data_IF_914870363759
#
_entry.id   IF_914870363759
#
_cell.length_a   1.000
_cell.length_b   1.000
_cell.length_c   1.000
_cell.angle_alpha   90.00
_cell.angle_beta   90.00
_cell.angle_gamma   90.00
#
_symmetry.space_group_name_H-M   'P 1'
#
loop_
_entity.id
_entity.type
_entity.pdbx_description
1 polymer ?
#
# COMPACT_ATOMS: atom_id res chain seq x y z
N UNK A 1 18.05 -13.27 -35.67
CA UNK A 1 16.83 -13.18 -35.22
C UNK A 1 16.09 -12.82 -33.58
N UNK A 2 16.17 -13.92 -33.29
CA UNK A 2 15.64 -14.50 -32.01
C UNK A 2 16.26 -13.37 -31.21
N UNK A 3 17.68 -13.08 -30.56
CA UNK A 3 17.91 -11.98 -29.69
C UNK A 3 17.54 -10.36 -30.20
N UNK A 4 17.14 -9.98 -31.38
CA UNK A 4 16.99 -8.68 -31.69
C UNK A 4 15.69 -8.70 -31.07
N UNK A 5 14.58 -9.84 -31.61
CA UNK A 5 12.90 -9.81 -30.80
C UNK A 5 13.08 -9.95 -29.24
N UNK A 6 14.17 -10.58 -28.29
CA UNK A 6 14.14 -10.21 -27.31
C UNK A 6 14.53 -9.13 -26.79
N UNK A 7 16.01 -8.47 -27.23
CA UNK A 7 16.36 -6.98 -26.79
C UNK A 7 14.76 -6.02 -26.54
N UNK A 8 14.19 -6.43 -28.19
CA UNK A 8 12.74 -5.67 -28.19
C UNK A 8 11.92 -5.81 -27.28
N UNK A 9 11.41 -6.67 -26.69
CA UNK A 9 10.41 -7.21 -25.49
C UNK A 9 10.98 -6.09 -24.50
N UNK A 10 12.05 -6.73 -23.93
CA UNK A 10 12.85 -6.20 -22.99
C UNK A 10 12.67 -4.56 -23.25
N UNK A 11 13.40 -3.78 -23.74
CA UNK A 11 13.10 -2.52 -24.57
C UNK A 11 11.44 -2.02 -23.74
N UNK A 12 10.37 -2.55 -24.40
CA UNK A 12 8.93 -2.26 -24.20
C UNK A 12 8.51 -2.91 -22.88
N UNK A 13 9.13 -3.40 -22.21
CA UNK A 13 8.79 -3.55 -20.60
C UNK A 13 9.63 -2.38 -19.52
N UNK A 14 10.70 -1.63 -19.95
CA UNK A 14 11.13 -0.96 -19.56
C UNK A 14 10.28 0.24 -19.89
N UNK A 15 10.17 0.54 -20.98
CA UNK A 15 9.09 1.57 -21.64
C UNK A 15 7.61 1.88 -20.66
N UNK A 16 6.94 0.70 -20.88
CA UNK A 16 5.69 0.47 -19.97
C UNK A 16 5.94 0.85 -18.66
N UNK A 17 6.89 0.02 -17.67
CA UNK A 17 7.22 0.73 -16.36
C UNK A 17 7.82 1.88 -16.10
N UNK A 18 8.74 2.44 -17.08
CA UNK A 18 9.27 4.64 -17.19
C UNK A 18 8.04 4.95 -17.03
N UNK A 19 6.66 4.59 -18.19
CA UNK A 19 5.63 5.29 -18.01
C UNK A 19 4.59 6.06 -16.99
N UNK A 20 4.66 4.39 -16.24
CA UNK A 20 4.12 4.78 -15.31
C UNK A 20 4.90 5.10 -14.27
N UNK A 21 5.87 5.25 -13.82
CA UNK A 21 6.83 6.35 -12.88
C UNK A 21 6.51 7.95 -13.78
N UNK A 22 6.05 8.13 -14.79
CA UNK A 22 6.26 9.52 -15.52
C UNK A 22 7.66 10.14 -15.98
N UNK A 23 8.37 8.94 -15.97
CA UNK A 23 9.46 9.57 -16.81
C UNK A 23 9.90 9.41 -18.29
N UNK A 24 9.85 10.62 -18.59
CA UNK A 24 10.84 10.32 -20.17
C UNK A 24 11.56 9.72 -20.95
N UNK A 25 11.62 8.95 -21.84
CA UNK A 25 12.51 8.25 -22.54
C UNK A 25 14.24 8.74 -22.42
N UNK A 26 13.84 10.14 -22.52
CA UNK A 26 15.17 10.16 -22.79
C UNK A 26 16.03 10.19 -21.19
N UNK A 27 15.64 10.48 -20.19
CA UNK A 27 15.93 10.66 -18.77
C UNK A 27 16.36 9.31 -18.37
N UNK A 28 16.32 8.16 -19.18
CA UNK A 28 16.32 6.88 -18.71
C UNK A 28 17.76 6.12 -18.79
N UNK A 29 18.60 6.13 -17.64
CA UNK A 29 19.92 5.06 -17.66
C UNK A 29 19.00 3.73 -17.76
N UNK A 30 19.93 2.86 -19.00
CA UNK A 30 20.20 1.74 -19.08
C UNK A 30 21.34 0.57 -19.07
N UNK A 31 21.36 -0.12 -18.79
CA UNK A 31 22.92 -0.79 -18.28
C UNK A 31 22.50 -2.40 -18.83
N UNK A 32 23.49 -2.94 -19.33
CA UNK A 32 23.65 -4.84 -19.93
C UNK A 32 24.13 -4.71 -18.83
N UNK A 33 24.54 -6.01 -18.06
CA UNK A 33 25.20 -6.38 -17.25
C UNK A 33 26.15 -7.49 -17.67
N UNK A 34 26.71 -7.78 -18.15
CA UNK A 34 28.04 -9.05 -18.54
C UNK A 34 28.62 -9.69 -17.49
N UNK A 35 28.49 -11.10 -17.51
CA UNK A 35 29.82 -11.45 -16.87
C UNK A 35 31.15 -11.10 -16.94
N UNK A 36 31.79 -10.70 -15.91
CA UNK A 36 33.41 -10.15 -15.93
C UNK A 36 34.32 -11.89 -16.41
N UNK A 37 35.56 -11.20 -16.33
CA UNK A 37 36.86 -12.40 -16.12
C UNK A 37 36.91 -13.58 -14.55
N UNK A 38 36.08 -12.68 -14.07
CA UNK A 38 36.14 -13.00 -12.65
C UNK A 38 34.47 -13.68 -12.36
N UNK A 39 34.46 -14.71 -11.79
CA UNK A 39 33.16 -15.13 -11.25
C UNK A 39 32.01 -14.50 -10.43
N UNK A 40 32.81 -13.51 -9.37
CA UNK A 40 32.08 -13.16 -8.81
C UNK A 40 32.08 -11.40 -9.09
N UNK A 41 32.39 -10.87 -10.33
CA UNK A 41 32.32 -9.54 -10.58
C UNK A 41 31.87 -9.49 -11.87
N UNK A 42 30.02 -8.57 -11.81
CA UNK A 42 29.56 -8.16 -13.17
C UNK A 42 30.04 -7.12 -13.48
N UNK A 43 30.33 -6.79 -14.94
CA UNK A 43 30.44 -5.44 -15.51
C UNK A 43 29.05 -4.84 -16.10
N UNK A 44 28.90 -3.35 -16.00
CA UNK A 44 27.64 -3.08 -16.17
C UNK A 44 27.74 -1.92 -17.16
N UNK A 45 27.00 -1.98 -18.56
CA UNK A 45 27.70 -1.01 -19.44
C UNK A 45 26.74 -0.65 -19.90
N UNK A 46 26.87 1.13 -19.59
CA UNK A 46 25.97 1.93 -20.26
C UNK A 46 25.11 1.70 -21.79
N UNK A 47 24.18 1.61 -22.05
CA UNK A 47 23.30 1.23 -23.78
C UNK A 47 22.83 2.53 -23.91
N UNK A 48 21.91 3.02 -22.57
CA UNK A 48 21.42 4.20 -22.89
C UNK A 48 21.17 5.27 -22.14
N UNK A 49 21.00 6.66 -21.97
CA UNK A 49 21.02 7.55 -20.89
C UNK A 49 22.36 7.88 -20.77
N UNK A 50 22.65 8.57 -19.41
CA UNK A 50 23.56 9.02 -18.32
C UNK A 50 24.01 8.34 -17.22
N UNK A 51 25.16 8.16 -17.13
CA UNK A 51 25.41 8.31 -15.32
C UNK A 51 24.77 9.16 -14.44
N UNK A 52 24.18 10.17 -14.98
CA UNK A 52 23.69 11.94 -14.25
C UNK A 52 22.08 11.40 -14.47
N UNK A 53 21.58 10.43 -15.25
CA UNK A 53 20.01 10.29 -15.47
C UNK A 53 19.07 10.23 -13.75
N UNK A 54 18.19 10.58 -13.71
CA UNK A 54 17.58 10.65 -12.97
C UNK A 54 17.12 9.01 -12.34
N UNK A 55 17.16 8.16 -11.02
CA UNK A 55 16.55 7.26 -10.78
C UNK A 55 15.36 6.66 -11.20
N UNK A 56 14.66 5.39 -11.17
CA UNK A 56 15.52 4.31 -11.27
C UNK A 56 16.39 4.46 -12.29
N UNK A 57 17.68 3.57 -12.60
CA UNK A 57 18.37 3.10 -13.28
C UNK A 57 17.82 1.49 -13.56
N UNK A 58 17.63 1.37 -14.80
CA UNK A 58 17.34 -0.17 -15.44
C UNK A 58 18.82 -0.75 -15.83
N UNK A 59 18.41 -2.06 -15.42
CA UNK A 59 19.56 -3.36 -15.80
C UNK A 59 19.17 -4.51 -16.38
N UNK A 60 19.59 -4.68 -17.83
CA UNK A 60 19.25 -5.98 -18.08
C UNK A 60 20.62 -6.96 -18.34
N UNK A 61 20.13 -8.12 -17.96
CA UNK A 61 21.16 -9.35 -17.13
C UNK A 61 20.75 -10.37 -18.51
N UNK A 62 21.87 -11.12 -18.52
CA UNK A 62 22.40 -12.35 -19.65
C UNK A 62 21.00 -12.72 -19.72
N UNK A 63 20.38 -13.18 -19.21
CA UNK A 63 19.09 -13.96 -18.74
C UNK A 63 17.59 -12.96 -19.25
N UNK A 64 18.10 -11.88 -20.02
CA UNK A 64 16.60 -10.76 -20.38
C UNK A 64 15.47 -10.64 -18.86
N UNK A 65 16.34 -10.67 -17.78
CA UNK A 65 15.50 -10.08 -16.68
C UNK A 65 15.81 -8.93 -16.74
N UNK A 66 15.24 -7.71 -16.18
CA UNK A 66 15.34 -6.18 -16.21
C UNK A 66 15.18 -6.16 -14.70
N UNK A 67 16.69 -5.52 -14.22
CA UNK A 67 16.95 -5.49 -12.53
C UNK A 67 16.49 -3.16 -12.84
N UNK A 68 16.45 -2.77 -11.54
CA UNK A 68 16.26 -1.76 -11.13
C UNK A 68 17.26 -1.37 -10.40
N UNK A 69 17.81 -0.17 -9.90
CA UNK A 69 18.72 -0.14 -8.96
C UNK A 69 18.25 1.72 -9.14
N UNK A 70 17.85 1.83 -7.25
CA UNK A 70 17.65 3.13 -6.67
C UNK A 70 17.94 3.19 -5.54
N UNK A 71 18.73 4.42 -5.41
CA UNK A 71 19.04 4.76 -3.83
C UNK A 71 18.71 4.23 -3.00
N UNK A 72 19.54 4.09 -1.85
CA UNK A 72 18.51 3.84 -0.22
C UNK A 72 17.41 4.89 -0.09
N UNK A 73 17.95 5.85 -0.58
CA UNK A 73 16.78 7.37 -0.21
C UNK A 73 15.61 7.15 -0.80
N UNK A 74 15.45 6.88 -1.61
CA UNK A 74 14.40 6.44 -2.78
C UNK A 74 13.60 5.30 -2.38
N UNK A 75 14.10 4.15 -1.59
CA UNK A 75 13.92 2.99 -1.33
C UNK A 75 13.30 3.46 0.02
N UNK A 76 13.69 4.18 0.60
CA UNK A 76 13.43 4.32 2.02
C UNK A 76 11.96 5.14 1.99
N UNK A 77 11.96 6.23 1.12
CA UNK A 77 10.35 6.89 0.85
C UNK A 77 9.68 6.22 0.43
N UNK A 78 9.81 4.91 -0.51
CA UNK A 78 8.76 4.46 -1.44
C UNK A 78 8.41 3.26 -0.34
N UNK A 79 8.71 3.02 0.74
CA UNK A 79 8.46 2.05 1.43
C UNK A 79 7.82 2.83 2.70
N UNK A 80 8.04 4.14 3.63
CA UNK A 80 7.43 4.77 4.16
C UNK A 80 6.19 5.46 3.51
N UNK A 81 5.98 5.91 2.56
CA UNK A 81 4.42 6.17 1.52
C UNK A 81 3.84 5.15 1.86
N UNK A 82 4.43 3.63 1.38
CA UNK A 82 3.51 2.60 1.11
C UNK A 82 2.73 1.99 2.67
N UNK A 83 3.82 2.47 3.85
CA UNK A 83 3.37 1.73 5.27
C UNK A 83 2.05 3.43 5.53
N UNK A 84 2.16 4.46 5.20
CA UNK A 84 1.21 5.79 5.16
C UNK A 84 0.04 5.49 4.52
N UNK A 85 0.20 4.80 3.28
CA UNK A 85 -0.94 4.37 2.28
C UNK A 85 -1.70 3.63 3.16
N UNK A 86 -0.86 2.42 3.56
CA UNK A 86 -1.85 1.25 4.30
C UNK A 86 -2.50 1.90 5.27
N UNK A 87 -1.64 2.32 6.23
CA UNK A 87 -2.63 3.08 7.39
C UNK A 87 -3.46 3.79 7.07
N UNK A 88 -3.45 5.09 6.06
CA UNK A 88 -4.76 5.53 5.90
C UNK A 88 -5.83 5.25 5.01
N UNK A 89 -5.73 3.60 4.27
CA UNK A 89 -6.52 2.95 3.87
C UNK A 89 -7.22 2.35 5.32
N UNK A 90 -6.58 1.87 5.98
CA UNK A 90 -7.33 0.98 7.37
C UNK A 90 -8.15 2.00 8.09
N UNK A 91 -7.36 3.33 8.49
CA UNK A 91 -7.94 4.58 8.98
C UNK A 91 -9.96 4.66 8.65
N UNK A 92 -9.55 5.01 6.96
CA UNK A 92 -10.83 4.83 6.29
C UNK A 92 -11.65 4.04 6.42
N UNK A 93 -11.12 2.74 6.26
CA UNK A 93 -11.82 1.30 6.54
C UNK A 93 -12.71 1.46 7.87
N UNK A 94 -11.92 1.79 9.27
CA UNK A 94 -12.26 1.44 10.31
C UNK A 94 -13.79 2.88 10.17
N UNK A 95 -13.48 3.75 9.44
CA UNK A 95 -14.40 5.14 9.60
C UNK A 95 -15.76 4.47 8.96
N UNK A 96 -15.39 4.26 7.71
CA UNK A 96 -16.67 3.61 6.85
C UNK A 96 -17.54 2.60 7.62
N UNK A 97 -16.55 2.25 8.89
CA UNK A 97 -17.41 0.52 9.57
C UNK A 97 -18.00 1.20 10.40
N UNK A 98 -17.52 2.01 11.65
CA UNK A 98 -17.78 2.71 12.26
C UNK A 98 -19.33 3.32 12.00
N UNK A 99 -19.32 4.27 11.25
CA UNK A 99 -20.16 5.30 10.61
C UNK A 99 -21.69 4.03 9.99
N UNK A 100 -21.35 2.79 9.35
CA UNK A 100 -22.16 2.05 9.10
C UNK A 100 -23.12 1.27 10.45
N UNK A 101 -22.32 1.63 11.52
CA UNK A 101 -23.35 1.24 12.61
C UNK A 101 -24.15 2.17 13.39
N UNK A 102 -23.94 3.49 13.19
CA UNK A 102 -24.73 5.00 13.41
C UNK A 102 -24.30 4.79 14.87
N UNK A 103 -22.93 5.60 15.31
CA UNK A 103 -22.92 5.89 16.16
C UNK A 103 -23.41 7.38 16.95
N UNK A 104 -23.17 7.26 18.63
CA UNK A 104 -24.27 8.39 19.22
C UNK A 104 -23.32 9.55 19.07
N UNK A 105 -21.86 9.02 19.14
CA UNK A 105 -20.45 10.20 19.21
C UNK A 105 -19.97 9.48 18.63
N UNK A 106 -19.23 9.69 17.13
CA UNK A 106 -18.23 9.14 16.47
C UNK A 106 -16.64 9.29 17.04
N UNK A 107 -16.47 10.37 17.74
CA UNK A 107 -15.41 10.24 18.47
C UNK A 107 -15.06 9.55 19.20
N UNK A 108 -15.90 9.08 20.52
CA UNK A 108 -16.03 8.16 21.45
C UNK A 108 -15.95 6.47 21.03
N UNK A 109 -16.78 6.32 19.78
CA UNK A 109 -16.31 4.79 19.28
C UNK A 109 -15.04 5.21 18.62
N UNK A 110 -14.52 6.35 17.96
CA UNK A 110 -13.15 5.99 16.94
C UNK A 110 -11.73 5.78 18.28
N UNK A 111 -12.35 6.32 19.32
CA UNK A 111 -11.12 6.28 20.49
C UNK A 111 -10.85 4.89 21.23
N UNK A 112 -12.63 4.11 21.19
CA UNK A 112 -12.28 2.80 21.81
C UNK A 112 -12.25 2.20 21.13
N UNK A 113 -12.12 1.62 19.27
CA UNK A 113 -11.73 1.25 18.13
C UNK A 113 -10.34 1.22 18.27
N UNK A 114 -9.47 2.40 18.53
CA UNK A 114 -8.11 2.54 18.22
C UNK A 114 -7.51 2.07 19.34
N UNK A 115 -8.52 1.32 20.83
CA UNK A 115 -7.49 1.62 21.68
C UNK A 115 -7.38 -0.12 21.83
N UNK A 116 -8.53 -0.72 21.00
CA UNK A 116 -9.03 -2.40 21.38
C UNK A 116 -8.36 -2.48 20.03
N UNK A 117 -7.62 -1.82 18.70
CA UNK A 117 -6.60 -2.42 17.89
C UNK A 117 -5.46 -2.39 18.40
N UNK A 118 -5.02 -1.61 19.15
CA UNK A 118 -3.54 -1.25 20.02
C UNK A 118 -3.71 -2.41 20.52
N UNK A 119 -4.39 -3.07 21.36
CA UNK A 119 -4.30 -4.17 22.39
C UNK A 119 -3.87 -5.15 21.25
N UNK A 120 -4.74 -5.63 20.37
CA UNK A 120 -4.51 -6.88 19.42
C UNK A 120 -3.52 -6.74 18.86
N UNK A 121 -3.00 -5.69 18.73
CA UNK A 121 -1.42 -5.34 17.94
C UNK A 121 -0.41 -5.66 18.90
N UNK A 122 -0.49 -5.64 20.22
CA UNK A 122 0.29 -5.74 21.27
C UNK A 122 0.13 -7.15 21.65
N UNK A 123 -0.67 -7.79 21.81
CA UNK A 123 -1.02 -9.53 21.54
C UNK A 123 -0.29 -10.11 20.32
N UNK A 124 0.73 -9.42 19.54
CA UNK A 124 0.93 -10.34 18.05
C UNK A 124 -0.02 -10.02 17.03
N UNK A 125 -1.53 -9.41 16.81
CA UNK A 125 -2.25 -9.40 15.36
C UNK A 125 -1.70 -8.29 15.05
N UNK A 126 -1.81 -8.32 13.63
CA UNK A 126 -1.27 -7.22 12.36
C UNK A 126 -2.67 -6.48 12.53
N UNK A 127 -2.45 -5.05 12.45
CA UNK A 127 -3.87 -4.17 12.44
C UNK A 127 -3.97 -4.23 10.92
N UNK A 128 -3.45 -4.58 10.47
CA UNK A 128 -4.44 -4.65 8.80
C UNK A 128 -5.04 -5.97 8.95
N UNK A 129 -5.08 -7.11 9.70
CA UNK A 129 -5.41 -8.42 9.68
C UNK A 129 -6.75 -8.39 10.58
N UNK A 130 -7.43 -7.45 10.86
CA UNK A 130 -8.16 -7.29 11.88
C UNK A 130 -9.28 -7.17 11.23
N UNK A 131 -10.65 -8.07 11.45
CA UNK A 131 -11.92 -8.39 10.99
C UNK A 131 -12.92 -7.15 11.58
N UNK A 132 -12.59 -5.91 11.08
CA UNK A 132 -13.69 -4.23 11.81
C UNK A 132 -14.96 -4.46 12.15
N UNK A 133 -15.62 -6.07 11.05
CA UNK A 133 -16.87 -6.05 11.68
C UNK A 133 -17.25 -6.85 13.22
N UNK A 134 -16.08 -8.08 13.19
CA UNK A 134 -16.35 -8.56 14.62
C UNK A 134 -15.96 -7.57 15.57
N UNK A 135 -14.70 -6.46 15.62
CA UNK A 135 -14.26 -5.77 16.30
C UNK A 135 -15.24 -4.89 16.65
N UNK A 136 -16.16 -4.26 15.81
CA UNK A 136 -17.20 -3.30 16.67
C UNK A 136 -18.94 -3.89 16.38
N UNK A 137 -18.82 -5.38 16.72
CA UNK A 137 -19.75 -5.73 16.93
C UNK A 137 -19.29 -6.46 18.20
N UNK A 138 -18.22 -6.82 19.21
CA UNK A 138 -17.82 -6.85 20.28
C UNK A 138 -17.31 -5.57 20.86
N UNK A 139 -16.98 -4.27 20.15
CA UNK A 139 -17.64 -3.08 20.74
C UNK A 139 -18.75 -2.93 21.42
N UNK A 140 -19.72 -3.11 20.07
CA UNK A 140 -20.96 -3.06 20.84
C UNK A 140 -22.13 -3.82 21.44
N UNK A 141 -21.22 -4.55 21.86
CA UNK A 141 -21.78 -6.04 23.48
C UNK A 141 -20.99 -4.94 24.85
N UNK A 142 -19.50 -4.34 24.31
CA UNK A 142 -19.23 -3.79 25.83
C UNK A 142 -19.35 -2.47 26.19
N UNK A 143 -19.80 -2.17 24.84
CA UNK A 143 -20.23 -0.31 24.95
C UNK A 143 -21.79 -0.17 24.63
N UNK A 144 -22.61 -0.70 24.59
CA UNK A 144 -23.85 -0.37 23.98
C UNK A 144 -24.42 0.79 23.82
N UNK A 145 -24.04 1.74 24.80
CA UNK A 145 -24.14 3.29 24.83
C UNK A 145 -23.52 4.07 23.90
N UNK A 146 -22.94 3.67 23.13
CA UNK A 146 -21.79 3.95 22.01
C UNK A 146 -22.74 4.07 20.65
N UNK A 147 -23.58 3.06 20.87
CA UNK A 147 -24.19 2.82 19.26
C UNK A 147 -25.68 3.37 19.33
N UNK A 148 -26.04 4.03 18.45
CA UNK A 148 -27.83 4.28 18.20
C UNK A 148 -28.57 2.94 18.31
N UNK A 149 -29.29 2.29 19.38
CA UNK A 149 -30.54 1.66 19.09
C UNK A 149 -32.18 1.83 18.65
N UNK A 150 -31.56 1.27 17.62
CA UNK A 150 -33.06 1.53 16.25
C UNK A 150 -34.16 0.93 16.69
N UNK A 151 -34.32 -0.13 17.66
CA UNK A 151 -35.28 -0.38 18.43
C UNK A 151 -35.81 0.08 18.98
N UNK A 152 -35.44 0.77 20.28
CA UNK A 152 -35.64 1.63 21.56
C UNK A 152 -36.18 2.84 21.00
N UNK A 153 -35.25 2.81 19.77
CA UNK A 153 -35.77 4.96 19.07
C UNK A 153 -37.54 4.75 18.56
N UNK A 154 -37.88 3.27 17.57
CA UNK A 154 -38.92 2.98 17.09
C UNK A 154 -39.80 2.97 18.26
N UNK A 155 -39.25 2.19 19.33
CA UNK A 155 -40.54 1.69 20.25
C UNK A 155 -40.85 3.27 21.28
N UNK A 156 -39.95 3.93 21.22
CA UNK A 156 -40.07 5.49 21.81
C UNK A 156 -41.18 6.07 21.17
N UNK A 157 -41.24 6.48 19.60
CA UNK A 157 -42.07 6.99 18.31
C UNK A 157 -43.48 6.70 18.78
N UNK A 158 -43.39 5.15 18.55
CA UNK A 158 -44.73 4.57 19.24
C UNK A 158 -45.50 4.88 19.78
N UNK A 159 -44.97 4.73 21.16
CA UNK A 159 -45.52 4.98 22.23
C UNK A 159 -46.29 6.75 22.33
N UNK A 160 -45.09 7.91 21.89
CA UNK A 160 -45.37 9.33 22.28
C UNK A 160 -46.57 9.42 21.18
N UNK A 161 -46.67 8.73 19.91
CA UNK A 161 -48.01 8.94 19.42
C UNK A 161 -49.34 8.61 19.82
N UNK A 162 -49.34 7.83 21.14
CA UNK A 162 -50.43 6.79 21.44
C UNK A 162 -50.82 8.17 22.83
N UNK A 163 -50.09 9.40 22.60
CA UNK A 163 -50.71 10.45 23.81
C UNK A 163 -51.93 11.49 23.32
#
# INVERSE_FOLDING_TARGET
>A
MKELEKYSNCLKRIDEFSQNLGMKKEDRAIFEMKQSENENEKCLILKNGSFDSPEPWFIMDENDQIHTLISLNSLKNILENLKQIQKENFELRLEKAIYQQIPIDFSDVWIVAMDEIKRKAQEGVMEISIDLEKLLADIKKEHPNLFVDMQAMVERVKNNERL
#
